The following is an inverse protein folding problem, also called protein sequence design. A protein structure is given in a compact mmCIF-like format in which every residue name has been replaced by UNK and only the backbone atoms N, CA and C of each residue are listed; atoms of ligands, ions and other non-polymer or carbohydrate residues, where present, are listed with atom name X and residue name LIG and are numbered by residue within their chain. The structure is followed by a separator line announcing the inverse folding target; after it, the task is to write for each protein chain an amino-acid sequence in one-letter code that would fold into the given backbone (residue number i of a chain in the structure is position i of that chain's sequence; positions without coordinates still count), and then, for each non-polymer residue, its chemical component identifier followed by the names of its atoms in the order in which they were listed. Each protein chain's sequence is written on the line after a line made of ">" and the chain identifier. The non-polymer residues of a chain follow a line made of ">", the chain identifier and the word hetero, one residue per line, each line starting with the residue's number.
data_IF_728596753233
#
_entry.id   IF_728596753233
#
_cell.length_a   1.000
_cell.length_b   1.000
_cell.length_c   1.000
_cell.angle_alpha   90.00
_cell.angle_beta   90.00
_cell.angle_gamma   90.00
#
_symmetry.space_group_name_H-M   'P 1'
#
loop_
_entity.id
_entity.type
_entity.pdbx_description
1 polymer ?
#
# COMPACT_ATOMS: atom_id res chain seq x y z
N UNK A 1 -2.53 17.38 9.41
CA UNK A 1 -2.06 17.02 8.35
C UNK A 1 -1.27 16.42 8.79
N UNK A 2 -1.07 14.55 8.53
CA UNK A 2 -0.06 13.64 8.64
C UNK A 2 1.19 13.64 7.96
N UNK A 3 2.00 13.28 8.22
CA UNK A 3 3.13 13.62 6.59
C UNK A 3 3.62 12.29 6.52
N UNK A 4 3.15 11.21 6.60
CA UNK A 4 2.66 9.65 6.37
C UNK A 4 1.48 8.88 6.22
N UNK A 5 1.73 7.87 5.82
CA UNK A 5 0.46 6.72 5.98
C UNK A 5 1.28 5.65 6.02
N UNK A 6 0.33 4.67 6.73
CA UNK A 6 0.94 3.54 6.96
C UNK A 6 0.98 2.18 5.79
N UNK A 7 1.69 1.60 5.37
CA UNK A 7 1.61 0.61 4.43
C UNK A 7 0.48 -0.45 5.20
N UNK A 8 -0.71 -1.10 4.36
CA UNK A 8 -1.69 -2.12 4.31
C UNK A 8 -0.93 -3.17 4.76
N UNK A 9 -0.23 -4.04 4.06
CA UNK A 9 0.85 -5.23 4.68
C UNK A 9 1.21 -5.19 5.71
N UNK A 10 2.53 -4.17 5.67
CA UNK A 10 3.70 -4.63 6.94
C UNK A 10 3.61 -3.15 7.61
N UNK A 11 2.36 -2.43 8.03
CA UNK A 11 2.45 -1.10 9.15
C UNK A 11 3.25 -0.49 8.65
N UNK A 12 4.30 -0.61 7.97
CA UNK A 12 5.57 0.54 8.03
C UNK A 12 4.94 1.93 7.47
N UNK A 13 5.84 3.17 8.33
CA UNK A 13 5.49 4.52 7.84
C UNK A 13 5.48 5.04 6.11
N UNK A 14 5.24 5.62 5.55
CA UNK A 14 5.68 5.36 4.01
C UNK A 14 5.23 7.59 4.43
N UNK A 15 6.41 8.05 3.72
CA UNK A 15 6.30 9.67 3.62
C UNK A 15 4.89 9.68 2.39
N UNK A 16 4.50 11.01 2.53
CA UNK A 16 3.26 11.30 1.60
C UNK A 16 4.23 11.76 -0.05
N UNK A 17 5.54 12.25 0.70
CA UNK A 17 6.52 12.33 -0.87
C UNK A 17 7.05 11.11 -1.64
N UNK A 18 6.85 10.01 -0.77
CA UNK A 18 7.45 8.31 -1.20
C UNK A 18 6.57 7.59 -1.23
N UNK A 19 5.07 7.92 -1.65
CA UNK A 19 4.64 7.37 -1.89
C UNK A 19 4.06 6.94 -3.17
N UNK A 20 4.30 5.73 -3.68
CA UNK A 20 4.66 5.40 -5.24
C UNK A 20 3.83 4.53 -5.53
N UNK A 21 3.33 3.53 -4.45
CA UNK A 21 2.21 2.45 -4.77
C UNK A 21 0.98 2.49 -4.15
N UNK A 22 -0.25 2.94 -4.55
CA UNK A 22 -1.32 3.24 -3.96
C UNK A 22 -2.66 2.46 -5.01
N UNK A 23 -3.29 1.25 -4.16
CA UNK A 23 -4.73 1.30 -4.37
C UNK A 23 -5.78 2.58 -4.37
N UNK A 24 -6.20 2.56 -5.42
CA UNK A 24 -7.40 3.52 -5.65
C UNK A 24 -9.00 2.63 -5.34
N UNK A 25 -9.27 1.76 -5.52
CA UNK A 25 -10.44 0.64 -4.95
C UNK A 25 -10.48 0.61 -3.76
N UNK A 26 -9.01 0.54 -3.04
CA UNK A 26 -9.08 -0.14 -1.42
C UNK A 26 -8.95 1.00 -1.00
N UNK A 27 -8.12 2.14 -1.67
CA UNK A 27 -7.59 3.52 -0.58
C UNK A 27 -6.51 2.91 0.10
N UNK A 28 -5.61 2.03 -0.12
CA UNK A 28 -4.88 1.68 0.65
C UNK A 28 -3.01 1.89 -0.02
N UNK A 29 -2.24 2.00 0.70
CA UNK A 29 -0.94 2.30 0.92
C UNK A 29 0.21 1.06 0.97
N UNK A 30 1.10 1.30 -0.59
CA UNK A 30 2.30 -0.23 -0.08
C UNK A 30 3.69 0.39 -0.26
N UNK A 31 4.07 -0.20 0.69
CA UNK A 31 5.23 0.22 0.96
C UNK A 31 6.58 0.38 -0.06
N UNK A 32 6.26 -0.84 -1.04
CA UNK A 32 6.85 -1.34 -2.05
C UNK A 32 6.53 -2.49 -3.36
N UNK A 33 6.88 -2.29 -3.95
CA UNK A 33 6.47 -3.45 -5.11
C UNK A 33 6.38 -4.32 -4.34
N UNK A 34 7.07 -5.39 -3.78
CA UNK A 34 7.01 -6.37 -2.80
C UNK A 34 5.59 -6.96 -2.07
N UNK A 35 5.21 -5.66 -1.48
CA UNK A 35 3.88 -5.41 -0.18
C UNK A 35 2.62 -5.16 -1.08
N UNK A 36 2.87 -4.32 -2.47
CA UNK A 36 2.03 -4.59 -3.69
C UNK A 36 1.30 -5.61 -3.98
N UNK A 37 2.46 -6.66 -4.88
CA UNK A 37 2.27 -7.48 -4.97
C UNK A 37 1.41 -8.75 -3.76
N UNK A 38 2.24 -8.56 -2.42
CA UNK A 38 1.18 -9.37 -1.65
C UNK A 38 0.03 -8.97 -1.77
N UNK A 39 -0.57 -7.95 -1.63
CA UNK A 39 -1.78 -6.81 -1.93
C UNK A 39 -2.47 -8.16 -3.22
N UNK A 40 -1.93 -7.83 -4.12
CA UNK A 40 -2.69 -8.24 -5.14
C UNK A 40 -2.64 -9.88 -5.52
N UNK A 41 -1.81 -10.64 -4.78
CA UNK A 41 -2.30 -11.87 -4.23
C UNK A 41 -3.46 -12.01 -3.48
N UNK A 42 -3.46 -11.62 -2.28
CA UNK A 42 -4.47 -11.29 -1.00
C UNK A 42 -5.99 -11.18 -2.00
N UNK A 43 -5.92 -9.78 -2.73
CA UNK A 43 -7.14 -9.47 -2.97
C UNK A 43 -7.63 -9.27 -4.35
N UNK A 44 -6.05 -9.34 -5.53
CA UNK A 44 -6.62 -9.70 -7.42
C UNK A 44 -6.85 -10.55 -7.72
N UNK A 45 -6.45 -12.22 -6.62
CA UNK A 45 -7.25 -13.60 -7.50
C UNK A 45 -7.93 -13.90 -7.01
N UNK A 46 -9.33 -13.60 -7.64
CA UNK A 46 -10.50 -14.24 -7.31
C UNK A 46 -11.38 -13.80 -6.39
N UNK A 47 -11.51 -12.29 -6.28
CA UNK A 47 -12.48 -11.60 -6.39
C UNK A 47 -13.45 -10.94 -7.22
#
# INVERSE_FOLDING_TARGET
>A
PGSFVRCAISGKPIPLDELFYWSVDRQEAYADAATAHTAFERFGRGA
#
